data_IF_376169512769
#
_entry.id   IF_376169512769
#
_cell.length_a   1.000
_cell.length_b   1.000
_cell.length_c   1.000
_cell.angle_alpha   90.00
_cell.angle_beta   90.00
_cell.angle_gamma   90.00
#
_symmetry.space_group_name_H-M   'P 1'
#
loop_
_entity.id
_entity.type
_entity.pdbx_description
1 polymer ?
#
# COMPACT_ATOMS: atom_id res chain seq x y z
N UNK A 1 -21.38 12.02 6.62
CA UNK A 1 -21.66 12.28 5.91
C UNK A 1 -22.78 11.39 4.90
N UNK A 2 -23.97 12.20 3.85
CA UNK A 2 -25.07 11.29 3.86
C UNK A 2 -24.13 10.72 2.11
N UNK A 3 -24.80 9.63 1.57
CA UNK A 3 -24.18 9.18 0.34
C UNK A 3 -24.16 10.10 -0.66
N UNK A 4 -23.15 10.18 -1.79
CA UNK A 4 -23.56 11.02 -3.22
C UNK A 4 -24.59 10.70 -3.66
N UNK A 5 -25.85 11.99 -4.03
CA UNK A 5 -26.83 11.79 -4.87
C UNK A 5 -26.84 12.72 -6.01
N UNK A 6 -25.52 13.13 -6.88
CA UNK A 6 -25.11 14.13 -7.65
C UNK A 6 -24.03 13.40 -9.44
N UNK A 7 -23.26 11.73 -8.25
CA UNK A 7 -22.71 11.28 -9.41
C UNK A 7 -21.77 10.68 -8.29
N UNK A 8 -20.64 9.57 -8.93
CA UNK A 8 -19.60 9.31 -8.09
C UNK A 8 -18.75 10.27 -7.15
N UNK A 9 -18.98 10.26 -5.84
CA UNK A 9 -18.37 11.13 -4.89
C UNK A 9 -18.67 12.67 -5.10
N UNK A 10 -19.76 12.25 -5.56
CA UNK A 10 -20.22 14.34 -6.13
C UNK A 10 -21.93 14.50 -5.59
N UNK A 11 -21.90 15.65 -4.67
CA UNK A 11 -23.44 15.77 -3.59
C UNK A 11 -23.58 17.00 -4.61
N UNK A 12 -25.13 16.82 -5.04
CA UNK A 12 -26.16 17.82 -5.42
C UNK A 12 -25.46 19.87 -4.04
N UNK A 13 -26.14 20.39 -5.57
CA UNK A 13 -25.61 21.62 -4.33
C UNK A 13 -26.77 21.93 -3.06
N UNK A 14 -27.82 21.55 -3.32
CA UNK A 14 -29.16 21.31 -2.13
C UNK A 14 -28.60 19.89 -1.43
N UNK A 15 -28.17 18.71 -1.62
CA UNK A 15 -27.43 18.11 -0.55
C UNK A 15 -26.77 18.79 0.09
N UNK A 16 -25.57 19.26 -0.50
CA UNK A 16 -24.78 20.40 0.29
C UNK A 16 -25.01 21.32 1.50
N UNK A 17 -26.09 21.92 1.08
CA UNK A 17 -26.88 23.12 2.11
C UNK A 17 -27.65 22.44 2.29
N UNK A 18 -28.01 21.20 2.58
CA UNK A 18 -28.94 20.27 3.78
C UNK A 18 -28.22 19.96 4.75
N UNK A 19 -26.76 20.09 4.25
CA UNK A 19 -25.65 19.22 5.17
C UNK A 19 -25.43 20.19 6.51
N UNK A 20 -25.33 19.78 8.03
CA UNK A 20 -24.99 20.23 9.34
C UNK A 20 -23.58 20.55 8.98
N UNK A 21 -23.29 22.01 8.68
CA UNK A 21 -21.60 22.37 8.56
C UNK A 21 -21.23 22.73 10.20
N UNK A 22 -22.13 22.52 11.05
CA UNK A 22 -21.75 22.92 12.70
C UNK A 22 -21.52 21.61 12.53
N UNK A 23 -21.98 20.62 13.05
CA UNK A 23 -22.34 19.10 13.25
C UNK A 23 -20.57 18.58 12.20
N UNK A 24 -20.15 18.66 11.13
CA UNK A 24 -19.26 18.57 10.40
C UNK A 24 -18.20 18.88 11.16
N UNK A 25 -17.94 20.42 11.70
CA UNK A 25 -17.00 21.04 12.08
C UNK A 25 -16.92 20.76 13.48
N UNK A 26 -17.66 20.20 14.03
CA UNK A 26 -17.69 19.35 15.60
C UNK A 26 -16.99 18.24 15.34
N UNK A 27 -17.55 17.47 14.53
CA UNK A 27 -16.82 16.13 14.11
C UNK A 27 -15.56 16.35 13.61
N UNK A 28 -15.28 17.08 13.19
CA UNK A 28 -13.43 17.18 12.41
C UNK A 28 -12.45 18.10 13.60
N UNK A 29 -13.39 18.61 15.03
CA UNK A 29 -12.37 18.88 16.06
C UNK A 29 -11.91 20.09 15.37
N UNK A 30 -11.13 20.56 14.38
CA UNK A 30 -9.76 21.17 14.43
C UNK A 30 -9.45 21.13 12.79
N UNK A 31 -10.58 20.31 11.96
CA UNK A 31 -10.17 20.41 10.59
C UNK A 31 -9.47 19.19 10.36
N UNK A 32 -8.95 18.85 8.86
CA UNK A 32 -8.70 17.37 8.65
C UNK A 32 -7.06 17.25 8.53
N UNK A 33 -6.77 16.22 8.50
CA UNK A 33 -5.43 15.86 9.08
C UNK A 33 -4.49 15.74 8.06
N UNK A 34 -3.33 16.50 7.60
CA UNK A 34 -2.63 16.37 6.52
C UNK A 34 -2.02 14.66 6.71
N UNK A 35 -1.40 13.83 5.98
CA UNK A 35 -0.45 12.89 5.65
C UNK A 35 0.66 12.62 6.67
N UNK A 36 1.58 13.43 7.00
CA UNK A 36 2.67 13.73 8.05
C UNK A 36 1.57 13.79 9.32
N UNK A 37 0.27 14.91 9.55
CA UNK A 37 0.04 14.63 10.91
C UNK A 37 -0.50 13.06 10.97
N UNK A 38 -1.29 12.41 10.04
CA UNK A 38 -1.58 11.11 10.32
C UNK A 38 -0.83 10.25 10.93
N UNK A 39 0.26 10.11 10.27
CA UNK A 39 1.42 9.65 9.96
C UNK A 39 2.29 9.45 11.48
N UNK A 40 2.21 10.98 12.42
CA UNK A 40 2.34 11.06 13.22
C UNK A 40 1.34 10.55 14.62
N UNK A 41 0.41 10.66 14.48
CA UNK A 41 -0.50 9.88 15.55
C UNK A 41 -0.46 8.45 15.80
N UNK A 42 0.16 7.75 13.90
CA UNK A 42 0.23 6.37 14.27
C UNK A 42 1.43 5.70 14.65
N UNK A 43 2.87 6.38 14.58
CA UNK A 43 3.90 6.35 14.80
C UNK A 43 3.43 6.29 16.75
N UNK A 44 3.09 7.57 17.54
CA UNK A 44 2.71 7.55 19.11
C UNK A 44 2.22 6.62 19.37
N UNK A 45 0.74 6.04 19.00
CA UNK A 45 0.28 4.73 19.35
C UNK A 45 0.87 3.55 19.36
N UNK A 46 1.97 3.34 18.24
CA UNK A 46 3.04 2.05 18.36
C UNK A 46 3.88 2.36 18.73
N UNK A 47 3.54 3.81 19.70
CA UNK A 47 4.89 4.03 20.48
C UNK A 47 6.77 4.24 20.17
N UNK A 48 6.73 4.26 18.73
CA UNK A 48 8.00 4.24 17.41
C UNK A 48 8.40 5.96 17.54
N UNK A 49 9.52 6.05 17.43
CA UNK A 49 10.12 6.98 17.87
C UNK A 49 10.38 7.66 15.89
N UNK A 50 10.01 6.91 14.93
CA UNK A 50 9.72 7.46 13.24
C UNK A 50 8.82 6.91 13.20
N UNK A 51 7.62 8.03 12.32
CA UNK A 51 6.95 7.45 12.13
C UNK A 51 6.65 7.29 10.54
N UNK A 52 5.94 5.69 10.51
CA UNK A 52 5.68 5.75 9.30
C UNK A 52 5.85 6.64 8.25
N UNK A 53 6.20 6.06 6.83
CA UNK A 53 6.37 7.04 5.87
C UNK A 53 4.58 7.38 5.41
N UNK A 54 4.76 8.61 4.85
CA UNK A 54 3.18 9.33 3.85
C UNK A 54 2.67 8.12 2.98
N UNK A 55 3.74 7.04 2.22
CA UNK A 55 3.24 6.22 1.45
C UNK A 55 2.31 5.09 2.08
N UNK A 56 2.77 5.03 3.54
CA UNK A 56 1.80 3.47 4.45
C UNK A 56 0.79 4.16 4.56
N UNK A 57 0.27 5.67 4.31
CA UNK A 57 -1.54 6.22 4.38
C UNK A 57 -1.87 5.79 3.15
N UNK A 58 -1.32 5.75 1.91
CA UNK A 58 -1.90 5.97 0.76
C UNK A 58 -2.19 4.27 0.63
N UNK A 59 -1.24 3.31 1.33
CA UNK A 59 -1.37 2.09 1.00
C UNK A 59 -2.65 1.32 1.96
N UNK A 60 -2.36 1.59 3.28
CA UNK A 60 -3.70 2.18 4.20
C UNK A 60 -5.20 2.45 3.55
N UNK A 61 -5.03 3.46 2.27
CA UNK A 61 -6.17 4.03 2.09
C UNK A 61 -6.35 2.39 0.64
N UNK A 62 -5.69 2.51 -0.28
CA UNK A 62 -5.82 1.04 -1.29
C UNK A 62 -6.65 -0.11 -0.95
N UNK A 63 -6.03 -0.43 0.75
CA UNK A 63 -6.46 -1.42 1.47
C UNK A 63 -7.94 -1.48 1.90
N UNK A 64 -8.54 -0.58 1.94
CA UNK A 64 -9.95 0.07 2.46
C UNK A 64 -10.17 0.62 4.12
N UNK A 65 -8.40 0.54 4.08
CA UNK A 65 -8.53 0.55 6.24
C UNK A 65 -9.08 2.49 6.36
N UNK A 66 -8.20 3.17 5.56
CA UNK A 66 -8.63 4.69 5.57
C UNK A 66 -9.20 5.06 4.34
N UNK A 67 -9.81 6.20 4.31
CA UNK A 67 -10.41 7.24 2.82
C UNK A 67 -9.62 8.92 3.39
N UNK A 68 -9.35 8.76 2.16
CA UNK A 68 -8.74 10.22 1.80
C UNK A 68 -9.73 11.50 1.53
N UNK A 69 -10.03 12.49 2.18
CA UNK A 69 -10.81 13.81 2.18
C UNK A 69 -10.29 14.54 0.87
N UNK A 70 -9.48 14.24 0.59
CA UNK A 70 -8.97 15.09 -0.65
C UNK A 70 -8.55 14.56 -2.02
N UNK A 71 -9.39 14.67 -3.48
CA UNK A 71 -9.23 14.38 -3.96
C UNK A 71 -7.83 14.04 -5.01
N UNK A 72 -7.06 15.09 -4.28
CA UNK A 72 -5.47 15.23 -5.20
C UNK A 72 -4.80 14.30 -4.26
N UNK A 73 -4.04 13.33 -5.03
CA UNK A 73 -3.08 12.33 -4.39
C UNK A 73 -1.43 13.04 -3.66
N UNK A 74 -1.29 14.31 -3.83
CA UNK A 74 -0.32 15.13 -3.58
C UNK A 74 -0.66 15.51 -2.34
N UNK A 75 -2.01 15.86 -1.96
CA UNK A 75 -2.44 16.70 -0.35
C UNK A 75 -3.09 15.74 0.39
N UNK A 76 -2.91 14.87 1.16
CA UNK A 76 -3.36 13.67 1.58
C UNK A 76 -4.58 14.29 2.92
N UNK A 77 -5.07 14.25 2.70
CA UNK A 77 -6.10 14.98 3.98
C UNK A 77 -7.05 13.39 4.58
N UNK A 78 -7.02 13.74 6.25
CA UNK A 78 -7.65 12.65 6.77
C UNK A 78 -8.43 12.97 7.56
N UNK A 79 -9.98 12.50 8.23
CA UNK A 79 -10.82 12.56 9.33
C UNK A 79 -9.91 12.24 10.45
N UNK A 80 -9.50 13.09 11.53
CA UNK A 80 -9.01 12.84 12.84
C UNK A 80 -9.84 11.56 13.74
N UNK A 81 -10.88 11.85 13.44
CA UNK A 81 -11.46 10.38 14.28
C UNK A 81 -11.11 9.32 13.67
N UNK A 82 -10.71 9.26 12.45
CA UNK A 82 -10.69 7.75 11.50
C UNK A 82 -9.15 7.30 11.84
N UNK A 83 -8.37 8.30 11.94
CA UNK A 83 -7.08 8.29 12.31
C UNK A 83 -7.00 7.67 13.99
N UNK A 84 -7.70 8.22 14.51
CA UNK A 84 -7.86 7.89 15.94
C UNK A 84 -8.34 5.94 15.98
N UNK A 85 -9.42 5.87 15.35
CA UNK A 85 -10.06 4.59 15.34
C UNK A 85 -9.18 3.90 14.79
N UNK A 86 -8.34 3.78 13.68
CA UNK A 86 -7.58 2.75 13.17
C UNK A 86 -6.20 2.93 14.37
N UNK A 87 -6.17 3.84 15.06
CA UNK A 87 -4.48 4.57 15.80
C UNK A 87 -4.82 3.27 17.28
N UNK A 88 -6.39 3.31 17.32
CA UNK A 88 -6.74 2.26 19.03
C UNK A 88 -7.03 0.75 18.21
N UNK A 89 -6.65 0.37 17.13
CA UNK A 89 -6.71 -1.30 16.75
C UNK A 89 -5.68 -1.82 17.68
N UNK A 90 -5.95 -3.05 18.17
CA UNK A 90 -5.08 -3.63 18.66
C UNK A 90 -4.30 -4.33 17.81
N UNK A 91 -4.71 -4.46 16.60
CA UNK A 91 -4.13 -4.92 15.72
C UNK A 91 -3.07 -4.41 15.04
N UNK A 92 -3.07 -3.14 14.55
CA UNK A 92 -2.97 -2.02 14.17
C UNK A 92 -0.95 -2.31 13.57
N UNK A 93 -0.18 -2.95 14.29
CA UNK A 93 1.10 -3.06 13.72
C UNK A 93 1.08 -4.18 13.13
N UNK A 94 0.02 -5.48 13.19
CA UNK A 94 -0.04 -6.49 11.89
C UNK A 94 -0.59 -5.48 10.40
N UNK A 95 -1.65 -4.65 10.70
CA UNK A 95 -2.11 -3.97 9.40
C UNK A 95 -1.39 -3.19 8.80
N UNK A 96 -0.45 -2.75 9.14
CA UNK A 96 0.83 -1.65 8.88
C UNK A 96 1.59 -2.63 8.17
N UNK A 97 2.42 -3.95 8.73
CA UNK A 97 2.90 -4.55 8.35
C UNK A 97 2.14 -5.35 6.95
N UNK A 98 1.10 -5.79 7.28
CA UNK A 98 0.90 -6.58 5.54
C UNK A 98 0.34 -5.65 4.77
N UNK A 99 0.62 -3.81 4.89
CA UNK A 99 0.04 -2.75 4.32
C UNK A 99 1.44 -2.24 3.32
N UNK A 100 2.06 -2.59 4.27
CA UNK A 100 3.51 -2.32 3.94
C UNK A 100 4.13 -2.70 2.26
N UNK A 101 4.94 -2.25 1.49
CA UNK A 101 5.14 -2.41 0.13
C UNK A 101 6.32 -3.66 0.69
N UNK A 102 6.55 -4.65 -0.16
CA UNK A 102 7.80 -5.50 0.25
C UNK A 102 8.86 -5.53 -1.15
N UNK A 103 9.94 -5.67 -0.48
CA UNK A 103 11.07 -5.73 -1.33
C UNK A 103 10.92 -7.13 -2.02
N UNK A 104 12.04 -7.28 -2.86
CA UNK A 104 11.67 -8.69 -3.62
C UNK A 104 11.63 -9.84 -3.14
N UNK A 105 12.89 -9.66 -1.96
CA UNK A 105 12.85 -11.60 -1.27
C UNK A 105 11.79 -11.63 -0.48
N UNK A 106 11.07 -10.67 0.04
CA UNK A 106 10.11 -10.65 1.15
C UNK A 106 8.66 -11.34 -0.23
N UNK A 107 8.46 -10.63 -1.27
CA UNK A 107 8.00 -10.62 -2.00
C UNK A 107 7.41 -11.96 -2.80
N UNK A 108 9.07 -12.80 -2.85
CA UNK A 108 8.70 -13.67 -3.11
C UNK A 108 8.30 -14.76 -2.07
N UNK A 109 8.74 -14.47 -0.78
CA UNK A 109 8.08 -15.06 0.14
C UNK A 109 6.88 -15.29 0.01
N UNK A 110 6.19 -14.61 0.11
CA UNK A 110 5.06 -14.01 0.64
C UNK A 110 4.13 -15.08 -0.65
N UNK A 111 4.68 -15.15 -1.91
CA UNK A 111 4.07 -15.91 -2.90
C UNK A 111 4.42 -17.45 -2.92
N UNK A 112 5.17 -17.75 -1.56
CA UNK A 112 5.82 -19.16 -1.27
C UNK A 112 6.18 -19.59 -3.44
N UNK A 113 7.14 -18.87 -3.62
CA UNK A 113 8.58 -19.00 -4.78
C UNK A 113 9.44 -18.60 -4.63
N UNK A 114 10.23 -18.98 -5.82
CA UNK A 114 11.66 -18.74 -5.21
C UNK A 114 11.98 -17.31 -5.59
N UNK A 115 13.03 -16.71 -5.09
CA UNK A 115 13.71 -15.65 -5.53
C UNK A 115 13.94 -15.55 -7.13
N UNK A 116 14.31 -16.56 -7.77
CA UNK A 116 14.33 -16.78 -9.38
C UNK A 116 12.95 -16.84 -10.26
N UNK A 117 12.33 -17.35 -9.74
CA UNK A 117 10.85 -17.27 -10.12
C UNK A 117 10.34 -16.08 -10.14
N UNK A 118 10.42 -15.34 -8.68
CA UNK A 118 10.07 -13.62 -8.99
C UNK A 118 10.67 -12.94 -9.92
N UNK A 119 11.88 -13.27 -10.05
CA UNK A 119 12.44 -12.24 -11.06
C UNK A 119 11.87 -12.50 -12.72
N UNK A 120 11.56 -13.68 -13.02
CA UNK A 120 10.51 -14.03 -14.49
C UNK A 120 9.34 -13.92 -13.84
N UNK A 121 8.93 -13.47 -13.01
CA UNK A 121 7.21 -12.74 -13.00
C UNK A 121 7.61 -10.92 -13.32
N UNK A 122 8.79 -10.28 -12.56
CA UNK A 122 8.95 -9.03 -13.18
C UNK A 122 9.43 -9.25 -14.57
N UNK A 123 10.45 -10.09 -14.98
CA UNK A 123 10.43 -9.97 -16.63
C UNK A 123 9.63 -9.76 -17.52
N UNK A 124 8.66 -10.96 -17.02
CA UNK A 124 7.26 -10.99 -17.94
C UNK A 124 6.39 -9.67 -18.11
N UNK A 125 6.93 -9.01 -17.20
CA UNK A 125 5.96 -7.42 -15.99
C UNK A 125 4.52 -7.93 -16.03
N UNK A 126 4.54 -9.36 -15.49
CA UNK A 126 3.06 -9.69 -14.56
C UNK A 126 3.06 -8.89 -13.35
N UNK A 127 4.07 -8.04 -12.77
CA UNK A 127 4.47 -7.39 -11.53
C UNK A 127 5.52 -6.22 -11.87
N UNK A 128 5.08 -5.15 -11.98
CA UNK A 128 5.93 -4.10 -11.73
C UNK A 128 5.83 -3.51 -9.96
N UNK A 129 6.93 -2.92 -9.86
CA UNK A 129 7.52 -2.00 -8.56
C UNK A 129 6.32 -0.89 -8.47
N UNK A 130 6.02 -0.24 -7.37
CA UNK A 130 5.16 0.36 -7.16
C UNK A 130 6.06 1.84 -7.13
N UNK A 131 5.41 3.07 -6.94
CA UNK A 131 6.09 4.34 -7.43
C UNK A 131 7.58 4.59 -6.48
N UNK A 132 7.77 3.73 -5.62
CA UNK A 132 8.58 3.92 -4.45
C UNK A 132 9.70 3.13 -4.53
N UNK A 133 11.10 3.52 -3.64
CA UNK A 133 12.30 2.52 -4.09
C UNK A 133 13.09 2.78 -2.62
N UNK A 134 13.39 2.04 -1.83
CA UNK A 134 14.13 2.08 -0.83
C UNK A 134 15.45 2.33 -1.40
N UNK A 135 15.98 3.91 -0.86
CA UNK A 135 17.79 3.80 -1.03
C UNK A 135 18.53 3.06 0.29
N UNK A 136 19.05 2.12 0.08
CA UNK A 136 19.68 1.55 1.13
C UNK A 136 21.27 1.94 0.59
N UNK A 137 22.04 2.39 1.59
CA UNK A 137 23.87 2.85 1.71
C UNK A 137 24.38 1.69 2.79
N UNK A 138 24.89 0.82 1.81
CA UNK A 138 25.83 -0.06 2.49
C UNK A 138 27.16 0.87 2.93
N UNK A 139 27.51 0.43 3.89
CA UNK A 139 28.98 0.84 4.12
C UNK A 139 29.63 2.58 4.32
N UNK A 140 30.60 2.70 5.37
CA UNK A 140 30.67 4.06 5.89
C UNK A 140 31.41 4.52 4.91
N UNK A 141 31.73 3.98 3.65
CA UNK A 141 32.48 4.27 2.38
C UNK A 141 31.19 4.81 1.12
N UNK A 142 31.49 5.72 0.51
CA UNK A 142 30.37 6.51 -0.66
C UNK A 142 30.41 5.33 -1.42
N UNK A 143 30.04 3.79 -1.60
CA UNK A 143 30.17 2.89 -2.67
C UNK A 143 28.92 2.54 -2.78
N UNK A 144 28.16 3.65 -3.26
CA UNK A 144 26.68 3.19 -3.91
C UNK A 144 25.35 3.33 -3.23
N UNK A 145 24.56 4.52 -3.12
CA UNK A 145 23.24 4.51 -3.00
C UNK A 145 22.48 3.29 -3.74
N UNK A 146 22.04 2.07 -3.27
CA UNK A 146 21.40 0.99 -4.00
C UNK A 146 19.95 1.21 -3.72
N UNK A 147 19.40 1.16 -5.13
CA UNK A 147 17.59 1.47 -4.81
C UNK A 147 17.22 0.31 -4.96
N UNK A 148 16.65 -0.26 -3.88
CA UNK A 148 15.94 -1.43 -4.21
C UNK A 148 14.08 -1.01 -4.58
N UNK A 149 13.81 -1.89 -5.46
CA UNK A 149 12.42 -1.35 -5.68
C UNK A 149 11.29 -1.68 -5.03
N UNK A 150 10.05 -1.46 -4.58
CA UNK A 150 9.05 -1.66 -3.48
C UNK A 150 7.89 -2.40 -4.38
N UNK A 151 7.24 -3.23 -3.82
CA UNK A 151 6.31 -3.87 -4.31
C UNK A 151 5.28 -4.07 -3.53
N UNK A 152 3.60 -3.52 -4.07
CA UNK A 152 1.97 -3.46 -3.36
C UNK A 152 1.78 -4.65 -3.16
N UNK A 153 1.33 -5.38 -1.87
CA UNK A 153 1.11 -6.50 -1.42
C UNK A 153 -0.16 -7.08 -2.21
N UNK A 154 -1.26 -6.04 -2.36
CA UNK A 154 -2.32 -6.45 -3.25
C UNK A 154 -1.86 -6.88 -4.53
N UNK A 155 -1.24 -5.96 -5.51
CA UNK A 155 -0.44 -6.33 -6.44
C UNK A 155 -0.07 -8.03 -6.59
N UNK A 156 1.12 -8.29 -5.34
CA UNK A 156 1.51 -9.10 -5.42
C UNK A 156 0.20 -10.39 -5.17
N UNK A 157 -0.84 -10.47 -4.27
CA UNK A 157 -1.19 -11.56 -3.72
C UNK A 157 -2.86 -11.75 -5.33
N UNK A 158 -2.64 -10.74 -5.64
CA UNK A 158 -3.27 -10.56 -6.75
C UNK A 158 -3.01 -11.50 -8.41
N UNK A 159 -1.25 -11.40 -8.48
CA UNK A 159 -0.65 -12.37 -9.49
C UNK A 159 -0.93 -13.79 -9.99
N UNK A 160 -1.02 -15.07 -8.84
CA UNK A 160 -1.80 -15.95 -8.82
C UNK A 160 -3.04 -15.95 -9.81
N UNK A 161 -4.46 -15.09 -9.11
CA UNK A 161 -5.61 -14.80 -9.84
C UNK A 161 -5.66 -13.87 -11.31
N UNK A 162 -5.05 -13.29 -11.66
CA UNK A 162 -4.16 -12.34 -13.21
C UNK A 162 -4.04 -13.12 -14.03
N UNK A 163 -2.72 -14.32 -13.20
CA UNK A 163 -2.29 -14.97 -14.41
C UNK A 163 -2.25 -16.84 -14.60
N UNK A 164 -3.78 -16.83 -14.48
CA UNK A 164 -3.96 -18.32 -14.13
C UNK A 164 -3.49 -19.75 -15.84
N UNK A 165 -2.28 -18.71 -16.22
CA UNK A 165 -1.90 -19.43 -17.33
C UNK A 165 -0.95 -20.57 -16.55
N UNK A 166 -0.49 -19.75 -15.70
CA UNK A 166 1.07 -20.32 -15.23
C UNK A 166 0.46 -21.60 -13.64
N UNK A 167 1.88 -22.45 -13.97
CA UNK A 167 1.36 -24.02 -13.14
C UNK A 167 2.01 -23.68 -11.70
N UNK A 168 0.99 -22.42 -10.81
CA UNK A 168 1.47 -22.25 -9.29
C UNK A 168 1.52 -23.27 -8.40
N UNK A 169 1.06 -24.01 -8.48
CA UNK A 169 1.63 -25.32 -7.50
C UNK A 169 2.55 -25.95 -7.91
N UNK A 170 3.11 -26.06 -9.11
CA UNK A 170 4.10 -26.75 -9.49
C UNK A 170 5.24 -25.57 -9.52
N UNK A 171 5.10 -24.10 -9.66
CA UNK A 171 6.64 -23.46 -8.90
C UNK A 171 6.82 -23.50 -7.64
N UNK A 172 6.01 -23.41 -6.95
CA UNK A 172 5.90 -22.94 -5.55
C UNK A 172 6.85 -24.66 -4.74
N UNK A 173 6.22 -25.64 -5.53
CA UNK A 173 6.72 -26.89 -4.93
C UNK A 173 8.83 -27.47 -6.24
N UNK A 174 8.93 -26.13 -6.53
CA UNK A 174 10.22 -26.23 -7.05
C UNK A 174 11.77 -26.55 -5.97
N UNK A 175 12.46 -27.39 -6.49
CA UNK A 175 13.79 -26.94 -5.27
C UNK A 175 14.30 -26.15 -6.05
N UNK A 176 15.59 -26.40 -5.00
CA UNK A 176 16.90 -25.71 -5.81
C UNK A 176 17.85 -26.33 -6.86
N UNK A 177 17.87 -25.77 -7.95
CA UNK A 177 18.66 -26.34 -8.93
C UNK A 177 17.49 -26.69 -10.16
N UNK A 178 16.04 -26.68 -10.10
CA UNK A 178 14.94 -27.06 -11.08
C UNK A 178 15.25 -25.98 -11.57
N UNK A 179 15.24 -26.27 -13.23
CA UNK A 179 14.21 -24.26 -14.34
C UNK A 179 13.21 -24.42 -13.69
N UNK A 180 12.75 -22.95 -13.56
CA UNK A 180 11.58 -22.14 -13.79
C UNK A 180 10.94 -22.69 -15.17
N UNK A 181 9.09 -23.51 -14.72
CA UNK A 181 8.30 -23.15 -16.12
C UNK A 181 7.88 -21.96 -16.44
N UNK A 182 8.08 -20.25 -15.70
CA UNK A 182 8.19 -19.35 -16.34
C UNK A 182 9.36 -18.53 -17.21
N UNK A 183 10.28 -19.73 -17.02
CA UNK A 183 11.75 -19.55 -17.80
C UNK A 183 11.34 -19.43 -19.37
N UNK A 184 10.53 -20.34 -19.74
CA UNK A 184 9.81 -20.48 -21.25
C UNK A 184 8.61 -19.64 -21.86
N UNK A 185 8.00 -18.41 -21.21
CA UNK A 185 7.22 -17.60 -21.24
C UNK A 185 8.16 -16.48 -21.97
N UNK A 186 7.91 -16.13 -22.84
CA UNK A 186 7.89 -14.49 -23.57
C UNK A 186 7.15 -13.31 -22.82
N UNK A 187 7.82 -12.16 -22.78
CA UNK A 187 6.83 -11.17 -22.22
C UNK A 187 5.99 -10.98 -23.15
N UNK A 188 4.36 -10.75 -22.92
CA UNK A 188 3.62 -9.97 -24.05
C UNK A 188 3.99 -8.75 -24.48
N UNK A 189 4.03 -8.49 -26.08
CA UNK A 189 4.02 -7.59 -26.58
C UNK A 189 3.45 -5.84 -26.25
#
# INVERSE_FOLDING_TARGET
MPAPDAGPETWSRAAVEAMDAQAIRTAMGGGPLSGWQAADRLAEALGTPTPPGATILVELVKAGLLVTLSADPEQLLFHPGRIDALAARPDLDRLLAEAAPLGPDQAAARLVVRRTDWNHLVRLDWIGPADQEVKVKFGAAQSGTHRIPLYRTDRIDRVPADHPEADWPALRALRKGQRSPLAKLTSGE
#
